data_IF_891498137653
#
_entry.id   IF_891498137653
#
_cell.length_a   1.000
_cell.length_b   1.000
_cell.length_c   1.000
_cell.angle_alpha   90.00
_cell.angle_beta   90.00
_cell.angle_gamma   90.00
#
_symmetry.space_group_name_H-M   'P 1'
#
loop_
_entity.id
_entity.type
_entity.pdbx_description
1 polymer ?
#
# COMPACT_ATOMS: atom_id res chain seq x y z
N UNK A 1 3.03 -17.12 2.93
CA UNK A 1 2.32 -17.16 2.16
C UNK A 1 1.51 -15.25 2.64
N UNK A 2 0.97 -14.80 1.94
CA UNK A 2 0.20 -13.58 2.55
C UNK A 2 -0.91 -13.86 3.49
N UNK A 3 -1.44 -15.08 3.82
CA UNK A 3 -2.30 -15.06 5.11
C UNK A 3 -1.54 -14.77 6.16
N UNK A 4 -0.56 -15.87 5.86
CA UNK A 4 0.43 -15.75 7.44
C UNK A 4 0.76 -15.17 7.60
N UNK A 5 1.63 -14.14 6.83
CA UNK A 5 2.19 -12.40 7.17
C UNK A 5 0.75 -11.85 7.66
N UNK A 6 -0.40 -11.67 7.63
CA UNK A 6 -1.67 -10.68 8.15
C UNK A 6 -2.10 -11.88 9.30
N UNK A 7 -1.68 -13.22 9.06
CA UNK A 7 -2.80 -13.67 10.63
C UNK A 7 -1.63 -13.75 11.48
N UNK A 8 -0.27 -13.65 11.60
CA UNK A 8 0.64 -13.02 12.34
C UNK A 8 0.45 -11.84 13.17
N UNK A 9 0.48 -11.25 12.08
CA UNK A 9 0.48 -9.21 12.43
C UNK A 9 -0.54 -8.72 12.85
N UNK A 10 -2.00 -9.61 12.69
CA UNK A 10 -3.06 -9.46 13.66
C UNK A 10 -2.83 -9.74 15.13
N UNK A 11 -2.10 -10.99 14.99
CA UNK A 11 -2.26 -11.72 16.40
C UNK A 11 -1.51 -10.84 17.21
N UNK A 12 -0.47 -9.81 16.72
CA UNK A 12 0.43 -9.30 17.32
C UNK A 12 -0.01 -7.77 17.45
N UNK A 13 -0.41 -7.32 16.51
CA UNK A 13 -1.05 -5.75 16.69
C UNK A 13 -1.80 -5.80 17.94
N UNK A 14 -2.18 -4.20 18.44
CA UNK A 14 -2.91 -4.39 19.37
C UNK A 14 -4.26 -3.34 18.63
N UNK A 15 -4.92 -3.03 19.25
CA UNK A 15 -6.06 -2.46 18.98
C UNK A 15 -5.96 -1.18 18.07
N UNK A 16 -5.96 -0.75 17.12
CA UNK A 16 -5.90 0.80 16.58
C UNK A 16 -4.52 0.74 16.09
N UNK A 17 -4.00 -0.76 16.07
CA UNK A 17 -2.37 -0.15 15.67
C UNK A 17 -2.81 -0.38 14.08
N UNK A 18 -1.02 -0.30 13.39
CA UNK A 18 -1.01 0.17 11.96
C UNK A 18 -0.45 -0.72 11.35
N UNK A 19 -0.62 -1.17 10.23
CA UNK A 19 0.04 -2.17 9.51
C UNK A 19 0.15 -1.66 7.82
N UNK A 20 1.92 -1.70 7.93
CA UNK A 20 2.18 -1.12 6.50
C UNK A 20 2.69 -2.31 5.43
N UNK A 21 2.30 -2.05 3.91
CA UNK A 21 2.18 -3.62 3.21
C UNK A 21 2.73 -2.80 1.97
N UNK A 22 3.76 -3.21 1.11
CA UNK A 22 3.88 -3.23 -0.19
C UNK A 22 3.81 -4.45 -0.92
N UNK A 23 2.74 -4.65 -1.89
CA UNK A 23 2.28 -5.46 -2.74
C UNK A 23 2.49 -5.19 -4.27
N UNK A 24 2.43 -6.28 -4.89
CA UNK A 24 1.58 -6.12 -6.46
C UNK A 24 0.32 -6.02 -6.79
N UNK A 25 0.17 -4.89 -7.62
CA UNK A 25 -1.48 -4.67 -7.62
C UNK A 25 -2.41 -5.63 -7.83
N UNK A 26 -1.77 -6.46 -9.09
CA UNK A 26 -2.81 -7.75 -9.44
C UNK A 26 -3.41 -8.75 -8.15
N UNK A 27 -2.77 -8.65 -7.37
CA UNK A 27 -3.22 -9.22 -6.16
C UNK A 27 -3.92 -8.72 -4.99
N UNK A 28 -4.34 -7.54 -5.07
CA UNK A 28 -5.11 -6.69 -4.37
C UNK A 28 -6.71 -6.87 -3.66
N UNK A 29 -7.16 -7.53 -4.92
CA UNK A 29 -8.87 -8.43 -4.54
C UNK A 29 -8.04 -9.13 -3.50
N UNK A 30 -7.09 -10.34 -3.23
CA UNK A 30 -6.54 -11.22 -2.39
C UNK A 30 -6.59 -10.36 -0.98
N UNK A 31 -5.51 -9.41 -1.25
CA UNK A 31 -5.20 -8.54 0.08
C UNK A 31 -6.35 -7.79 0.71
N UNK A 32 -7.11 -7.52 0.24
CA UNK A 32 -8.49 -6.65 0.49
C UNK A 32 -9.01 -7.80 1.38
N UNK A 33 -9.61 -8.86 0.85
CA UNK A 33 -10.17 -10.16 1.58
C UNK A 33 -9.31 -10.80 2.71
N UNK A 34 -7.98 -10.94 2.76
CA UNK A 34 -6.91 -11.66 3.70
C UNK A 34 -7.18 -10.43 5.02
N UNK A 35 -6.87 -8.97 4.97
CA UNK A 35 -6.93 -8.25 5.52
C UNK A 35 -8.05 -8.06 6.07
N UNK A 36 -9.46 -8.09 5.51
CA UNK A 36 -11.07 -8.17 6.16
C UNK A 36 -10.75 -8.99 7.06
N UNK A 37 -10.49 -10.32 6.52
CA UNK A 37 -10.57 -11.36 7.33
C UNK A 37 -10.01 -11.70 8.91
N UNK A 38 -9.14 -11.05 8.81
CA UNK A 38 -8.08 -10.83 9.90
C UNK A 38 -8.80 -9.37 10.97
N UNK A 39 -9.69 -9.04 10.28
CA UNK A 39 -10.08 -7.09 10.93
C UNK A 39 -9.13 -6.50 11.34
N UNK A 40 -8.16 -5.87 9.58
CA UNK A 40 -7.32 -5.10 9.45
C UNK A 40 -7.90 -4.22 8.31
N UNK A 41 -8.26 -3.13 8.57
CA UNK A 41 -9.17 -2.31 8.06
C UNK A 41 -8.34 -1.28 7.00
N UNK A 42 -8.53 -1.82 5.50
CA UNK A 42 -7.35 -1.03 4.90
C UNK A 42 -7.93 0.58 4.66
N UNK A 43 -7.32 1.69 5.35
CA UNK A 43 -7.60 2.51 5.68
C UNK A 43 -6.71 3.70 4.39
N UNK A 44 -5.46 3.43 3.69
CA UNK A 44 -4.64 3.86 2.91
C UNK A 44 -4.17 3.45 1.38
N UNK A 45 -4.36 3.56 0.63
CA UNK A 45 -3.94 2.96 -0.22
C UNK A 45 -3.33 4.10 -1.21
N UNK A 46 -1.89 3.41 -2.26
CA UNK A 46 -1.30 3.98 -2.91
C UNK A 46 -1.05 3.55 -3.95
N UNK A 47 -1.07 3.90 -5.67
CA UNK A 47 -0.38 2.69 -6.48
C UNK A 47 0.41 3.67 -7.20
N UNK A 48 1.92 3.08 -6.86
CA UNK A 48 3.45 3.00 -7.68
C UNK A 48 3.45 2.83 -8.94
N UNK A 49 3.43 3.82 -10.01
CA UNK A 49 3.82 3.40 -11.67
C UNK A 49 4.93 3.96 -12.02
N UNK A 50 5.61 2.82 -12.52
CA UNK A 50 7.05 3.38 -12.90
C UNK A 50 6.95 4.53 -14.08
N UNK A 51 5.84 4.40 -14.71
CA UNK A 51 5.70 5.56 -15.74
C UNK A 51 4.30 5.92 -16.15
N UNK A 52 4.25 6.91 -16.50
CA UNK A 52 2.24 7.52 -16.52
C UNK A 52 1.42 6.69 -17.40
N UNK A 53 2.24 6.41 -18.37
CA UNK A 53 1.84 5.41 -19.35
C UNK A 53 1.75 3.84 -19.06
N UNK A 54 2.17 3.26 -17.96
CA UNK A 54 2.69 1.98 -17.81
C UNK A 54 1.34 1.44 -16.53
N UNK A 55 1.52 0.42 -16.52
CA UNK A 55 0.36 0.04 -15.36
C UNK A 55 1.03 -0.02 -14.20
N UNK A 56 1.35 0.38 -13.02
CA UNK A 56 1.53 0.08 -11.60
C UNK A 56 2.17 -1.03 -11.80
N UNK A 57 2.97 -0.74 -10.96
CA UNK A 57 4.05 -2.49 -9.87
C UNK A 57 3.91 -2.22 -8.70
N UNK A 58 3.42 -1.38 -8.56
CA UNK A 58 3.58 -1.97 -6.92
C UNK A 58 1.80 -0.97 -6.31
N UNK A 59 1.50 -1.59 -5.03
CA UNK A 59 0.86 -1.00 -3.97
C UNK A 59 1.33 -0.44 -2.40
N UNK A 60 1.11 0.38 -2.02
CA UNK A 60 0.98 0.52 -0.54
C UNK A 60 0.20 0.49 0.17
N UNK A 61 -0.29 0.22 1.15
CA UNK A 61 -1.37 -0.18 2.17
C UNK A 61 -0.75 0.07 3.04
N UNK A 62 -1.81 0.82 4.18
CA UNK A 62 -2.35 0.90 5.40
C UNK A 62 -3.47 -0.02 5.92
N UNK A 63 -3.10 -0.59 7.02
CA UNK A 63 -4.31 -1.01 7.35
C UNK A 63 -3.85 -0.59 9.10
N UNK A 64 -5.23 -0.56 9.75
CA UNK A 64 -5.60 -0.53 10.89
C UNK A 64 -6.77 -1.35 11.77
N UNK A 65 -6.22 -2.27 13.08
CA UNK A 65 -7.20 -3.16 13.39
C UNK A 65 -7.88 -2.49 14.06
N UNK A 66 -9.22 -2.60 13.70
CA UNK A 66 -10.45 -2.62 14.32
C UNK A 66 -10.78 -1.36 13.64
N UNK A 67 -10.42 -0.83 12.71
CA UNK A 67 -10.86 0.74 12.24
C UNK A 67 -11.87 0.66 11.50
N UNK A 68 -12.87 2.10 11.36
CA UNK A 68 -14.10 2.17 10.68
C UNK A 68 -14.37 1.71 8.87
N UNK A 69 -14.83 1.18 8.21
CA UNK A 69 -14.79 0.82 6.87
C UNK A 69 -14.90 2.07 5.95
N UNK A 70 -13.69 2.50 5.67
CA UNK A 70 -13.55 3.60 4.92
C UNK A 70 -11.86 3.84 4.52
N UNK A 71 -11.53 3.59 3.03
CA UNK A 71 -10.46 3.86 2.91
C UNK A 71 -10.07 5.08 1.89
N UNK A 72 -9.29 5.33 1.91
CA UNK A 72 -8.47 6.44 1.56
C UNK A 72 -7.02 6.16 0.00
N UNK A 73 -7.71 6.66 -1.06
CA UNK A 73 -7.23 5.99 -2.38
C UNK A 73 -6.13 7.37 -2.54
N UNK A 74 -4.50 7.53 -2.15
CA UNK A 74 -3.87 8.52 -2.39
C UNK A 74 -3.80 8.86 -3.39
N UNK A 75 -3.26 9.50 -4.19
CA UNK A 75 -2.70 10.20 -5.46
C UNK A 75 -1.70 9.55 -5.96
N UNK A 76 -1.93 8.74 -7.62
CA UNK A 76 -1.03 7.80 -7.39
C UNK A 76 0.89 8.43 -7.51
N UNK A 77 2.10 7.68 -7.39
CA UNK A 77 3.15 8.63 -7.67
C UNK A 77 3.99 7.33 -8.78
N UNK A 78 4.32 8.64 -9.20
CA UNK A 78 4.28 8.12 -10.83
C UNK A 78 6.49 8.33 -10.27
N UNK A 79 7.27 6.88 -10.67
CA UNK A 79 8.45 7.06 -10.53
C UNK A 79 9.69 7.68 -11.66
N UNK A 80 9.82 7.65 -12.57
CA UNK A 80 10.25 7.92 -13.85
C UNK A 80 9.32 8.97 -14.65
N UNK A 81 10.07 10.24 -14.91
CA UNK A 81 9.10 10.89 -16.22
C UNK A 81 9.53 10.54 -17.85
N UNK A 82 11.04 9.80 -17.43
CA UNK A 82 11.51 8.81 -18.97
C UNK A 82 12.74 8.04 -18.26
N UNK A 83 13.09 7.21 -19.23
CA UNK A 83 14.49 6.68 -18.41
C UNK A 83 15.37 6.88 -18.29
N UNK A 84 15.57 6.54 -16.71
CA UNK A 84 16.61 7.15 -15.86
C UNK A 84 16.68 8.63 -15.41
N UNK A 85 14.89 8.85 -15.69
CA UNK A 85 15.32 10.59 -14.99
C UNK A 85 13.70 10.37 -13.63
N UNK A 86 14.24 10.54 -12.56
CA UNK A 86 12.76 10.88 -11.56
C UNK A 86 12.09 11.73 -11.46
N UNK A 87 10.43 11.85 -11.61
CA UNK A 87 9.72 12.85 -11.07
C UNK A 87 9.92 13.67 -10.27
N UNK A 88 9.41 15.03 -10.09
CA UNK A 88 9.37 16.03 -8.90
C UNK A 88 8.92 15.35 -7.83
N UNK A 89 8.09 14.46 -7.91
CA UNK A 89 7.70 13.68 -6.21
C UNK A 89 8.77 12.65 -6.30
N UNK A 90 9.18 11.88 -6.78
CA UNK A 90 10.30 10.88 -6.48
C UNK A 90 11.25 12.28 -5.63
N UNK A 91 11.92 13.07 -6.20
CA UNK A 91 13.23 14.18 -5.94
C UNK A 91 12.50 14.71 -4.56
N UNK A 92 11.55 14.94 -4.85
CA UNK A 92 11.10 15.51 -3.22
C UNK A 92 11.33 14.79 -2.53
N UNK A 93 10.71 13.20 -1.92
CA UNK A 93 10.75 12.16 -1.53
C UNK A 93 12.10 12.23 -0.74
N UNK A 94 13.08 11.90 -1.60
CA UNK A 94 14.29 11.75 -1.40
C UNK A 94 15.00 13.63 -0.44
N UNK A 95 14.68 14.13 -1.37
CA UNK A 95 15.24 15.09 -0.48
C UNK A 95 14.75 15.98 0.44
N UNK A 96 13.82 15.06 1.13
CA UNK A 96 13.75 15.27 2.79
C UNK A 96 14.53 14.27 3.45
N UNK A 97 15.27 13.09 3.03
CA UNK A 97 15.77 12.10 3.37
C UNK A 97 17.60 12.60 3.87
#
# INVERSE_FOLDING_TARGET
TLEDVVSQTAAVLKDRGRFYMVHRPFRLAEIFQVLMKYKLEPKRMQLVYPYIDREPNMVLIEARKGGNSRITVERPLIVYEKPGVYTSDILEIYGRV
#
